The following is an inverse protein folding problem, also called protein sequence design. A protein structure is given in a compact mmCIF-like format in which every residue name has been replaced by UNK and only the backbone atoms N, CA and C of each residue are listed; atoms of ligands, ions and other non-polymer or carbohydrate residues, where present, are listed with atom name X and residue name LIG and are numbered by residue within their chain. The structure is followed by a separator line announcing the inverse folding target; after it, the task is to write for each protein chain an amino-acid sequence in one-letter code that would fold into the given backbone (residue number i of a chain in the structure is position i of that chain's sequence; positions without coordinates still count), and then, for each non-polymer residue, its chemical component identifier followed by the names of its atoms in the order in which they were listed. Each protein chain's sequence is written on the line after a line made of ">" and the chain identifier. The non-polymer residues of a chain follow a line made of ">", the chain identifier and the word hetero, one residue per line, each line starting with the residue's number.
data_IF_997918751136
#
_entry.id   IF_997918751136
#
_cell.length_a   1.000
_cell.length_b   1.000
_cell.length_c   1.000
_cell.angle_alpha   90.00
_cell.angle_beta   90.00
_cell.angle_gamma   90.00
#
_symmetry.space_group_name_H-M   'P 1'
#
loop_
_entity.id
_entity.type
_entity.pdbx_description
1 polymer ?
#
# COMPACT_ATOMS: atom_id res chain seq x y z
N UNK A 1 28.53 12.43 -21.69
CA UNK A 1 27.74 11.19 -21.26
C UNK A 1 27.14 11.38 -20.26
N UNK A 2 25.78 11.94 -20.76
CA UNK A 2 24.90 12.34 -19.36
C UNK A 2 23.44 11.73 -19.35
N UNK A 3 23.60 10.38 -18.09
CA UNK A 3 22.74 10.11 -17.50
C UNK A 3 22.89 10.42 -15.97
N UNK A 4 22.40 11.48 -15.74
CA UNK A 4 22.09 12.00 -13.89
C UNK A 4 20.63 10.93 -13.99
N UNK A 5 20.74 9.76 -12.95
CA UNK A 5 19.66 9.67 -11.98
C UNK A 5 19.35 10.58 -11.07
N UNK A 6 18.25 11.42 -11.73
CA UNK A 6 17.23 12.18 -10.69
C UNK A 6 16.78 11.71 -8.58
N UNK A 7 17.55 12.44 -8.04
CA UNK A 7 16.92 11.41 -6.24
C UNK A 7 15.99 11.85 -6.01
N UNK A 8 14.59 10.80 -6.92
CA UNK A 8 13.74 10.68 -6.25
C UNK A 8 13.60 9.66 -5.78
N UNK A 9 14.12 9.25 -4.49
CA UNK A 9 14.27 8.19 -3.99
C UNK A 9 12.77 8.07 -3.22
N UNK A 10 12.03 7.47 -3.51
CA UNK A 10 10.70 6.64 -2.85
C UNK A 10 11.15 5.65 -2.48
N UNK A 11 11.65 5.78 -1.66
CA UNK A 11 12.49 4.68 -0.66
C UNK A 11 11.07 4.03 0.28
N UNK A 12 10.63 2.63 -0.65
CA UNK A 12 9.68 1.46 -0.21
C UNK A 12 9.83 1.52 1.63
N UNK A 13 9.00 1.25 2.12
CA UNK A 13 9.06 0.94 3.84
C UNK A 13 9.58 -0.47 4.12
N UNK A 14 10.26 -0.35 5.11
CA UNK A 14 10.79 -1.72 5.80
C UNK A 14 10.12 -2.52 5.89
N UNK A 15 10.50 -4.13 5.46
CA UNK A 15 9.51 -5.19 5.22
C UNK A 15 8.72 -5.16 6.21
N UNK A 16 9.42 -5.24 7.49
CA UNK A 16 8.37 -5.05 9.14
C UNK A 16 7.54 -4.62 8.98
N UNK A 17 7.91 -3.39 8.57
CA UNK A 17 6.73 -2.30 8.45
C UNK A 17 5.68 -2.50 7.43
N UNK A 18 5.95 -3.36 6.58
CA UNK A 18 5.12 -3.85 5.74
C UNK A 18 4.38 -5.25 6.30
N UNK A 19 5.13 -6.04 6.71
CA UNK A 19 4.33 -7.19 7.52
C UNK A 19 3.37 -6.81 8.70
N UNK A 20 3.78 -5.67 9.58
CA UNK A 20 2.49 -5.47 10.42
C UNK A 20 1.69 -4.06 10.47
N UNK A 21 1.38 -4.16 9.04
CA UNK A 21 0.24 -3.81 8.49
C UNK A 21 -1.27 -4.53 9.13
N UNK A 22 -2.35 -3.83 9.28
CA UNK A 22 -3.54 -4.42 9.80
C UNK A 22 -3.74 -5.70 8.24
N UNK A 23 -4.29 -6.86 9.23
CA UNK A 23 -4.66 -7.89 8.05
C UNK A 23 -6.16 -8.04 8.35
N UNK A 24 -6.96 -8.28 7.81
CA UNK A 24 -8.38 -8.74 7.72
C UNK A 24 -8.53 -9.84 6.76
N UNK A 25 -9.53 -10.30 7.50
CA UNK A 25 -9.89 -11.35 6.63
C UNK A 25 -11.25 -10.75 5.72
N UNK A 26 -11.46 -11.04 4.64
CA UNK A 26 -12.31 -10.24 3.61
C UNK A 26 -13.98 -11.44 3.90
N UNK A 27 -15.25 -10.61 3.78
CA UNK A 27 -15.82 -10.90 4.04
C UNK A 27 -16.79 -10.31 3.04
N UNK A 28 -17.20 -11.67 2.38
CA UNK A 28 -18.17 -10.94 0.52
C UNK A 28 -19.38 -10.24 1.27
N UNK A 29 -19.42 -9.30 1.15
CA UNK A 29 -20.22 -8.04 1.27
C UNK A 29 -21.13 -7.40 0.47
N UNK A 30 -20.10 -6.48 0.06
CA UNK A 30 -20.06 -5.79 -0.96
C UNK A 30 -18.69 -6.18 -2.77
N UNK A 31 -19.18 -6.04 -3.76
CA UNK A 31 -18.36 -6.42 -4.60
C UNK A 31 -17.08 -5.18 -4.51
N UNK A 32 -15.90 -5.56 -3.61
CA UNK A 32 -14.68 -4.74 -3.96
C UNK A 32 -13.92 -5.03 -4.73
N UNK A 33 -12.84 -4.22 -5.31
CA UNK A 33 -11.66 -4.97 -6.14
C UNK A 33 -10.27 -4.45 -5.76
N UNK A 34 -9.47 -5.00 -5.82
CA UNK A 34 -8.06 -4.53 -5.32
C UNK A 34 -7.49 -3.80 -6.58
N UNK A 35 -7.41 -2.33 -6.11
CA UNK A 35 -7.10 -1.17 -7.56
C UNK A 35 -5.83 -1.51 -8.04
N UNK A 36 -4.74 -2.63 -7.56
CA UNK A 36 -3.40 -2.86 -8.00
C UNK A 36 -3.67 -4.19 -9.07
N UNK A 37 -4.42 -4.60 -8.69
CA UNK A 37 -4.57 -5.97 -9.43
C UNK A 37 -5.99 -6.08 -10.55
N UNK A 38 -6.68 -4.94 -10.46
CA UNK A 38 -7.94 -5.27 -10.55
C UNK A 38 -8.56 -6.34 -10.22
N UNK A 39 -8.14 -7.09 -9.39
CA UNK A 39 -9.19 -8.63 -8.96
C UNK A 39 -10.17 -7.99 -8.12
N UNK A 40 -11.35 -8.87 -8.28
CA UNK A 40 -12.23 -9.00 -7.01
C UNK A 40 -12.22 -9.64 -6.14
N UNK A 41 -11.98 -9.24 -4.57
CA UNK A 41 -12.23 -10.17 -3.46
C UNK A 41 -12.42 -11.48 -3.14
N UNK A 42 -12.20 -12.05 -3.18
CA UNK A 42 -13.05 -13.42 -2.65
C UNK A 42 -13.29 -13.93 -1.22
N UNK A 43 -14.63 -14.08 -0.95
CA UNK A 43 -14.55 -14.64 0.57
C UNK A 43 -13.15 -15.43 1.20
N UNK A 44 -12.92 -15.10 2.58
CA UNK A 44 -12.18 -15.63 2.98
C UNK A 44 -10.49 -15.08 3.01
N UNK A 45 -10.89 -13.98 1.87
CA UNK A 45 -8.88 -13.47 1.80
C UNK A 45 -8.59 -12.90 2.11
N UNK A 46 -7.68 -12.89 2.37
CA UNK A 46 -6.44 -12.17 3.35
C UNK A 46 -6.17 -10.93 2.44
N UNK A 47 -6.81 -9.53 3.09
CA UNK A 47 -6.60 -7.98 2.56
C UNK A 47 -5.85 -7.46 3.95
N UNK A 48 -5.08 -6.75 3.13
CA UNK A 48 -4.51 -5.38 3.96
C UNK A 48 -4.94 -4.26 3.92
N UNK A 49 -5.12 -3.57 5.23
CA UNK A 49 -6.00 -1.85 5.29
C UNK A 49 -4.61 -1.26 5.80
N UNK A 50 -4.58 0.04 5.01
CA UNK A 50 -3.86 0.94 5.02
C UNK A 50 -4.17 1.70 5.93
N UNK A 51 -3.54 2.08 7.42
CA UNK A 51 -4.13 2.53 8.65
C UNK A 51 -4.58 4.53 8.68
N UNK A 52 -3.66 5.35 7.66
CA UNK A 52 -4.16 6.18 7.75
C UNK A 52 -5.05 6.58 6.70
N UNK A 53 -5.96 5.70 5.99
CA UNK A 53 -6.55 5.84 4.52
C UNK A 53 -7.87 4.84 4.62
N UNK A 54 -7.41 3.80 5.12
CA UNK A 54 -8.44 2.49 5.38
C UNK A 54 -8.60 2.09 4.06
N UNK A 55 -7.61 2.26 3.47
CA UNK A 55 -8.10 1.59 1.65
C UNK A 55 -7.58 0.09 1.80
N UNK A 56 -8.59 -0.95 1.17
CA UNK A 56 -8.19 -2.42 1.13
C UNK A 56 -7.44 -2.91 0.10
N UNK A 57 -6.60 -3.98 0.13
CA UNK A 57 -5.52 -4.41 -1.09
C UNK A 57 -5.53 -5.90 -0.64
N UNK A 58 -5.11 -6.40 -1.70
CA UNK A 58 -4.78 -8.12 -1.43
C UNK A 58 -3.51 -8.00 -0.73
N UNK A 59 -3.04 -8.65 0.75
CA UNK A 59 -2.32 -8.56 1.13
C UNK A 59 -0.64 -8.90 0.55
N UNK A 60 -0.55 -9.55 -0.54
CA UNK A 60 0.00 -9.47 -1.77
C UNK A 60 0.37 -8.82 -2.47
N UNK A 61 -0.46 -8.10 -3.07
CA UNK A 61 -0.06 -6.42 -4.00
C UNK A 61 0.20 -5.65 -3.49
N UNK A 62 -0.23 -5.17 -1.71
CA UNK A 62 0.20 -4.01 -1.28
C UNK A 62 1.85 -4.59 -0.60
N UNK A 63 2.28 -5.34 -0.52
CA UNK A 63 3.27 -5.90 0.05
C UNK A 63 4.16 -5.28 -0.58
N UNK A 64 4.19 -5.99 -2.57
CA UNK A 64 4.77 -5.28 -3.70
C UNK A 64 5.27 -3.74 -3.76
N UNK A 65 3.61 -3.29 -3.60
CA UNK A 65 3.91 -2.20 -3.88
C UNK A 65 4.75 -1.22 -2.64
N UNK A 66 4.74 -1.55 -1.62
CA UNK A 66 5.14 -0.96 -0.86
C UNK A 66 6.64 -1.13 -0.36
N UNK A 67 7.41 -1.87 -1.10
CA UNK A 67 8.62 -2.31 -0.96
C UNK A 67 9.39 -1.44 -1.79
N UNK A 68 8.30 -0.66 -2.90
CA UNK A 68 9.05 0.61 -3.68
C UNK A 68 8.17 1.91 -3.20
N UNK A 69 7.44 1.84 -2.60
CA UNK A 69 6.22 3.17 -2.46
C UNK A 69 5.96 3.34 -0.92
N UNK A 70 6.41 4.04 -1.06
CA UNK A 70 5.53 4.04 1.19
C UNK A 70 4.37 4.96 0.92
N UNK A 71 3.73 5.17 -0.06
CA UNK A 71 2.43 5.62 -0.19
C UNK A 71 0.92 4.84 -0.02
N UNK A 72 0.05 5.23 -0.36
CA UNK A 72 -1.46 4.18 -0.72
C UNK A 72 -1.51 4.46 -2.29
N UNK A 73 -1.78 3.13 -2.73
CA UNK A 73 -1.68 3.63 -4.55
C UNK A 73 -3.25 3.92 -4.58
N UNK A 74 -4.29 4.26 -3.87
CA UNK A 74 -5.54 4.87 -4.19
C UNK A 74 -5.42 6.11 -4.03
N UNK A 75 -4.95 7.01 -3.06
CA UNK A 75 -5.36 8.29 -2.84
C UNK A 75 -3.74 8.76 -2.41
N UNK A 76 -2.67 8.16 -2.40
CA UNK A 76 -1.55 8.84 -2.58
C UNK A 76 -0.91 9.79 -1.18
N UNK A 77 -2.05 8.96 0.12
CA UNK A 77 -1.47 9.51 1.71
C UNK A 77 0.10 8.77 1.78
N UNK A 78 0.79 8.96 2.42
CA UNK A 78 2.20 8.58 2.82
C UNK A 78 1.82 7.89 4.45
N UNK A 79 2.40 6.78 3.73
CA UNK A 79 2.40 5.66 4.98
C UNK A 79 3.46 5.89 6.16
N UNK A 80 4.25 6.89 5.96
CA UNK A 80 5.66 7.43 6.89
C UNK A 80 4.88 8.45 8.19
N UNK A 81 4.72 7.81 9.20
CA UNK A 81 4.08 9.17 10.27
C UNK A 81 4.79 10.28 10.46
N UNK A 82 6.29 10.36 10.25
CA UNK A 82 7.15 11.25 10.09
C UNK A 82 7.71 11.90 8.74
N UNK A 83 6.92 11.94 7.55
CA UNK A 83 6.74 12.77 6.87
C UNK A 83 5.39 14.19 7.42
N UNK A 84 5.91 14.49 8.29
CA UNK A 84 5.05 16.01 8.18
C UNK A 84 4.80 16.66 7.39
N UNK A 85 4.05 17.30 6.76
CA UNK A 85 3.69 18.32 5.76
C UNK A 85 4.59 19.89 6.43
N UNK A 86 5.87 19.92 5.63
CA UNK A 86 6.42 20.47 5.99
C UNK A 86 5.80 22.03 5.04
N UNK A 87 5.54 22.70 6.33
CA UNK A 87 5.36 24.29 5.34
C UNK A 87 6.48 25.01 4.99
#
# INVERSE_FOLDING_TARGET
>A
MANATPPGSSLGLDPNAINNLPIILYTKGEETECCICLGVFEDEEMVKVLPQCNHVYHSQCVDKWLGSQSSCPLCRACLNPFTSPLL
#
